data_IF_182743618804
#
_entry.id   IF_182743618804
#
_cell.length_a   1.000
_cell.length_b   1.000
_cell.length_c   1.000
_cell.angle_alpha   90.00
_cell.angle_beta   90.00
_cell.angle_gamma   90.00
#
_symmetry.space_group_name_H-M   'P 1'
#
loop_
_entity.id
_entity.type
_entity.pdbx_description
1 polymer ?
#
# COMPACT_ATOMS: atom_id res chain seq x y z
N UNK A 1 -12.92 18.67 -10.84
CA UNK A 1 -13.18 18.81 -10.03
C UNK A 1 -12.00 19.56 -8.86
N UNK A 2 -11.42 20.36 -8.34
CA UNK A 2 -10.38 20.81 -7.47
C UNK A 2 -11.11 20.01 -5.66
N UNK A 3 -9.96 18.57 -5.46
CA UNK A 3 -9.86 18.19 -4.60
C UNK A 3 -8.70 18.73 -3.19
N UNK A 4 -8.64 18.63 -2.26
CA UNK A 4 -7.70 18.70 -1.32
C UNK A 4 -6.96 17.31 -1.39
N UNK A 5 -5.73 17.48 -1.27
CA UNK A 5 -4.94 15.91 -1.92
C UNK A 5 -5.36 14.73 -0.35
N UNK A 6 -5.23 15.53 0.73
CA UNK A 6 -5.39 14.80 2.02
C UNK A 6 -6.99 14.14 1.57
N UNK A 7 -7.73 14.96 1.85
CA UNK A 7 -9.11 14.26 0.99
C UNK A 7 -9.27 12.83 0.76
N UNK A 8 -8.50 13.37 -0.29
CA UNK A 8 -7.89 12.67 -1.81
C UNK A 8 -7.61 10.85 -1.51
N UNK A 9 -6.36 11.30 -0.29
CA UNK A 9 -5.50 10.14 -0.14
C UNK A 9 -6.59 9.23 0.55
N UNK A 10 -7.60 9.61 1.63
CA UNK A 10 -8.26 9.11 2.02
C UNK A 10 -9.52 8.19 1.54
N UNK A 11 -10.24 8.95 1.07
CA UNK A 11 -11.30 8.56 -0.22
C UNK A 11 -11.02 7.66 -1.28
N UNK A 12 -9.55 7.60 -1.59
CA UNK A 12 -9.30 6.25 -2.40
C UNK A 12 -8.52 5.27 -1.75
N UNK A 13 -7.78 5.44 -0.30
CA UNK A 13 -7.64 4.29 0.32
C UNK A 13 -8.64 3.66 1.39
N UNK A 14 -9.36 4.33 1.12
CA UNK A 14 -11.23 3.68 2.11
C UNK A 14 -12.23 3.03 0.42
N UNK A 15 -12.03 3.73 -0.44
CA UNK A 15 -12.55 3.09 -1.56
C UNK A 15 -11.53 1.14 -2.30
N UNK A 16 -10.29 1.62 -2.05
CA UNK A 16 -9.48 0.54 -2.07
C UNK A 16 -9.77 -0.50 -1.06
N UNK A 17 -10.09 0.07 0.19
CA UNK A 17 -10.62 -1.29 1.28
C UNK A 17 -12.11 -1.74 1.56
N UNK A 18 -12.88 -1.00 0.87
CA UNK A 18 -13.98 -1.68 0.49
C UNK A 18 -14.19 -2.95 -0.52
N UNK A 19 -13.72 -2.20 -1.32
CA UNK A 19 -13.18 -3.12 -2.51
C UNK A 19 -12.15 -4.36 -2.27
N UNK A 20 -11.32 -4.02 -1.58
CA UNK A 20 -10.71 -5.12 -1.21
C UNK A 20 -11.36 -6.39 0.15
N UNK A 21 -12.15 -5.50 1.03
CA UNK A 21 -13.12 -6.82 1.81
C UNK A 21 -14.23 -7.38 1.24
N UNK A 22 -14.88 -6.98 0.28
CA UNK A 22 -15.56 -7.59 -0.71
C UNK A 22 -15.32 -9.09 -1.92
N UNK A 23 -13.48 -8.21 -2.21
CA UNK A 23 -13.20 -9.45 -3.04
C UNK A 23 -12.67 -10.59 -2.13
N UNK A 24 -12.20 -10.23 -0.60
CA UNK A 24 -11.50 -11.00 0.25
C UNK A 24 -12.79 -12.12 0.51
N UNK A 25 -14.17 -11.76 0.49
CA UNK A 25 -15.00 -12.76 0.50
C UNK A 25 -15.47 -13.62 -0.50
N UNK A 26 -15.22 -12.98 -1.91
CA UNK A 26 -15.33 -14.11 -2.89
C UNK A 26 -14.00 -14.84 -3.09
N UNK A 27 -13.16 -14.71 -2.65
CA UNK A 27 -11.98 -15.42 -2.59
C UNK A 27 -11.79 -16.81 -1.94
N UNK A 28 -12.68 -16.55 -0.51
CA UNK A 28 -13.52 -17.42 0.23
C UNK A 28 -14.30 -18.40 -0.48
N UNK A 29 -15.22 -17.92 -1.10
CA UNK A 29 -16.08 -18.71 -2.17
C UNK A 29 -15.11 -19.53 -2.96
N UNK A 30 -14.46 -18.79 -3.45
CA UNK A 30 -13.48 -19.61 -4.73
C UNK A 30 -12.45 -20.50 -4.18
N UNK A 31 -11.65 -20.32 -3.17
CA UNK A 31 -10.76 -21.37 -1.64
C UNK A 31 -11.70 -22.57 -1.64
N UNK A 32 -13.23 -22.41 -1.46
CA UNK A 32 -14.13 -23.73 -1.44
C UNK A 32 -13.63 -25.14 -2.70
N UNK A 33 -13.84 -23.93 -4.17
CA UNK A 33 -13.64 -24.99 -4.97
C UNK A 33 -12.42 -25.35 -5.74
N UNK A 34 -11.41 -24.68 -5.41
CA UNK A 34 -10.04 -24.50 -5.29
C UNK A 34 -8.93 -24.37 -4.32
N UNK A 35 -9.16 -25.71 -3.67
CA UNK A 35 -7.84 -25.87 -2.47
C UNK A 35 -6.84 -25.90 -2.67
N UNK A 36 -6.16 -26.29 -3.83
CA UNK A 36 -4.62 -25.79 -3.68
C UNK A 36 -4.29 -24.05 -4.13
N UNK A 37 -3.57 -23.73 -3.07
CA UNK A 37 -3.04 -22.44 -3.00
C UNK A 37 -2.46 -21.58 -4.02
N UNK A 38 -1.81 -22.71 -4.85
CA UNK A 38 -0.66 -22.27 -5.78
C UNK A 38 -1.61 -22.02 -7.46
N UNK A 39 -2.72 -23.11 -7.07
CA UNK A 39 -3.73 -23.09 -8.19
C UNK A 39 -4.74 -21.97 -8.05
N UNK A 40 -4.95 -21.53 -7.07
CA UNK A 40 -5.84 -20.49 -7.09
C UNK A 40 -5.15 -19.28 -6.94
N UNK A 41 -3.86 -19.11 -6.22
CA UNK A 41 -2.88 -18.05 -6.93
C UNK A 41 -2.41 -17.81 -8.36
N UNK A 42 -2.31 -18.92 -8.75
CA UNK A 42 -1.71 -18.43 -10.39
C UNK A 42 -3.00 -18.68 -11.59
N UNK A 43 -3.75 -18.89 -11.11
CA UNK A 43 -5.18 -18.32 -12.10
C UNK A 43 -5.58 -16.83 -11.90
N UNK A 44 -5.46 -16.41 -10.26
CA UNK A 44 -5.91 -15.11 -10.29
C UNK A 44 -5.40 -14.28 -10.77
N UNK A 45 -3.45 -14.68 -10.81
CA UNK A 45 -2.88 -13.90 -11.52
C UNK A 45 -2.91 -13.97 -13.03
N UNK A 46 -3.30 -15.09 -13.57
CA UNK A 46 -3.99 -15.27 -15.59
C UNK A 46 -4.68 -14.27 -15.76
N UNK A 47 -5.79 -14.08 -15.07
CA UNK A 47 -7.15 -13.33 -14.66
C UNK A 47 -7.06 -12.30 -14.81
N UNK A 48 -6.14 -11.88 -13.80
CA UNK A 48 -5.99 -10.35 -13.50
C UNK A 48 -5.14 -9.49 -14.06
N UNK A 49 -4.19 -10.25 -14.93
CA UNK A 49 -3.15 -9.51 -16.06
C UNK A 49 -4.59 -9.73 -17.05
N UNK A 50 -5.19 -10.42 -17.45
CA UNK A 50 -5.86 -10.25 -18.90
C UNK A 50 -7.09 -9.38 -18.94
N UNK A 51 -7.59 -9.21 -17.59
CA UNK A 51 -8.51 -7.79 -17.16
C UNK A 51 -7.56 -6.73 -17.15
N UNK A 52 -6.55 -7.01 -16.59
CA UNK A 52 -5.49 -5.24 -16.98
C UNK A 52 -5.44 -4.89 -17.87
N UNK A 53 -5.04 -5.66 -19.16
CA UNK A 53 -4.72 -5.76 -20.09
C UNK A 53 -6.30 -4.97 -20.88
N UNK A 54 -7.43 -5.34 -20.46
CA UNK A 54 -8.55 -5.30 -21.29
C UNK A 54 -8.63 -4.09 -20.87
N UNK A 55 -8.83 -4.01 -19.48
CA UNK A 55 -9.26 -2.39 -18.91
C UNK A 55 -8.62 -1.28 -19.39
N UNK A 56 -7.35 -1.33 -19.35
CA UNK A 56 -5.81 -0.33 -19.61
C UNK A 56 -5.93 -0.03 -20.75
N UNK A 57 -6.76 -0.60 -21.86
CA UNK A 57 -6.57 -0.84 -23.25
C UNK A 57 -8.18 -0.16 -23.23
N UNK A 58 -9.09 0.08 -22.72
CA UNK A 58 -10.85 0.58 -22.73
C UNK A 58 -10.28 1.65 -21.68
N UNK A 59 -9.71 1.88 -21.10
CA UNK A 59 -9.07 3.46 -20.55
C UNK A 59 -8.50 4.46 -21.00
N UNK A 60 -7.75 3.25 -22.23
CA UNK A 60 -6.74 4.55 -23.75
C UNK A 60 -7.57 5.08 -24.46
N UNK A 61 -8.83 4.41 -24.34
CA UNK A 61 -9.59 5.30 -25.17
C UNK A 61 -9.49 6.78 -25.30
N UNK A 62 -9.35 7.78 -26.51
CA UNK A 62 -9.34 8.78 -26.25
C UNK A 62 -10.59 9.57 -26.84
N UNK A 63 -11.49 10.58 -25.70
CA UNK A 63 -13.05 10.61 -26.17
C UNK A 63 -12.54 12.55 -25.95
N UNK A 64 -12.84 13.52 -27.00
CA UNK A 64 -12.45 14.83 -26.46
C UNK A 64 -11.42 15.37 -26.59
N UNK A 65 -10.17 14.90 -26.98
CA UNK A 65 -9.09 15.31 -26.88
C UNK A 65 -8.11 14.29 -24.98
N UNK A 66 -8.91 13.93 -24.26
CA UNK A 66 -8.42 13.23 -23.12
C UNK A 66 -8.66 11.65 -22.97
N UNK A 67 -7.76 10.86 -22.26
CA UNK A 67 -8.46 9.54 -21.85
C UNK A 67 -9.19 9.21 -21.39
N UNK A 68 -10.27 8.10 -21.44
CA UNK A 68 -11.00 7.96 -20.32
C UNK A 68 -10.37 8.26 -18.69
N UNK A 69 -9.55 6.85 -19.27
CA UNK A 69 -8.43 7.10 -17.48
C UNK A 69 -8.25 8.33 -17.44
N UNK A 70 -7.77 9.04 -18.02
CA UNK A 70 -7.16 10.33 -17.78
C UNK A 70 -8.30 11.16 -17.12
N UNK A 71 -9.57 11.17 -17.14
CA UNK A 71 -11.06 11.91 -16.92
C UNK A 71 -11.16 11.41 -15.80
N UNK A 72 -11.39 10.20 -15.52
CA UNK A 72 -12.04 9.19 -14.67
C UNK A 72 -11.16 8.53 -13.28
N UNK A 73 -10.27 7.80 -14.00
CA UNK A 73 -9.17 7.37 -12.89
C UNK A 73 -8.30 7.76 -12.61
N UNK A 74 -7.15 8.49 -13.30
CA UNK A 74 -5.92 8.94 -12.86
C UNK A 74 -5.57 10.26 -14.04
N UNK A 75 -5.72 11.66 -13.48
CA UNK A 75 -5.23 12.48 -14.58
C UNK A 75 -4.08 12.55 -14.64
N UNK A 76 -3.25 11.89 -14.33
CA UNK A 76 -1.69 11.44 -15.14
C UNK A 76 -2.17 10.54 -16.14
N UNK A 77 -2.99 9.71 -16.29
CA UNK A 77 -3.15 8.69 -17.31
C UNK A 77 -3.51 9.03 -18.75
N UNK A 78 -2.58 9.15 -19.71
CA UNK A 78 -3.13 9.37 -20.96
C UNK A 78 -3.05 8.17 -22.24
N UNK A 79 -2.27 7.07 -22.13
CA UNK A 79 -2.01 6.16 -22.83
C UNK A 79 -1.56 4.55 -22.27
N UNK A 80 -1.54 3.18 -22.67
CA UNK A 80 -1.02 2.15 -22.23
C UNK A 80 0.62 2.35 -22.88
N UNK A 81 1.68 2.63 -21.95
CA UNK A 81 2.94 2.49 -22.32
C UNK A 81 3.58 1.42 -21.32
N UNK A 82 4.96 1.24 -22.98
CA UNK A 82 6.05 0.07 -21.53
C UNK A 82 6.87 0.99 -20.75
N UNK A 83 7.26 0.14 -19.28
CA UNK A 83 8.31 0.81 -18.46
C UNK A 83 9.51 1.38 -18.87
N UNK A 84 9.58 2.19 -18.83
CA UNK A 84 11.36 2.66 -19.25
C UNK A 84 12.03 1.89 -18.28
N UNK A 85 13.61 1.69 -19.13
CA UNK A 85 15.09 0.91 -17.99
C UNK A 85 14.72 1.30 -16.52
N UNK A 86 14.19 2.98 -16.32
CA UNK A 86 14.82 2.80 -14.99
C UNK A 86 13.51 2.83 -14.22
N UNK A 87 11.99 2.32 -14.20
CA UNK A 87 10.75 1.41 -13.80
C UNK A 87 11.19 0.51 -13.69
N UNK A 88 11.42 -0.38 -14.23
CA UNK A 88 11.82 -1.70 -14.48
C UNK A 88 11.88 -2.77 -13.06
N UNK A 89 13.17 -2.06 -12.73
CA UNK A 89 13.93 -2.66 -11.27
C UNK A 89 12.51 -2.48 -10.38
N UNK A 90 11.94 -1.40 -10.22
CA UNK A 90 11.00 -1.52 -8.92
C UNK A 90 9.95 -1.99 -9.22
N UNK A 91 9.50 -2.59 -10.75
CA UNK A 91 7.92 -3.46 -11.08
C UNK A 91 8.81 -4.72 -10.77
N UNK A 92 9.95 -5.08 -11.35
CA UNK A 92 10.73 -6.45 -10.85
C UNK A 92 9.77 -6.60 -8.93
N UNK A 93 10.83 -5.85 -8.66
CA UNK A 93 10.60 -5.75 -6.85
C UNK A 93 9.30 -5.73 -6.26
N UNK A 94 8.76 -4.99 -7.16
CA UNK A 94 7.10 -4.35 -6.38
C UNK A 94 6.31 -5.58 -7.38
N UNK A 95 6.36 -6.43 -8.43
CA UNK A 95 5.82 -8.00 -8.68
C UNK A 95 6.26 -9.17 -7.96
N UNK A 96 7.59 -9.36 -7.43
CA UNK A 96 7.22 -10.34 -6.73
C UNK A 96 7.25 -10.09 -5.59
N UNK A 97 7.43 -8.70 -4.88
CA UNK A 97 6.81 -8.73 -3.32
C UNK A 97 5.13 -9.32 -3.67
N UNK A 98 4.37 -8.41 -4.65
CA UNK A 98 3.01 -9.23 -4.95
C UNK A 98 2.47 -10.45 -4.92
N UNK A 99 3.34 -11.24 -5.71
CA UNK A 99 3.18 -12.47 -5.92
C UNK A 99 3.82 -13.70 -5.04
N UNK A 100 4.82 -12.72 -3.95
CA UNK A 100 4.91 -13.49 -2.78
C UNK A 100 3.56 -13.06 -1.51
N UNK A 101 3.25 -12.05 -1.65
CA UNK A 101 1.87 -11.53 -1.02
C UNK A 101 0.99 -12.41 -0.90
N UNK A 102 0.54 -12.68 -2.44
CA UNK A 102 -0.71 -13.39 -3.16
C UNK A 102 -1.13 -14.92 -2.84
N UNK A 103 0.65 -15.29 -3.15
CA UNK A 103 0.32 -17.02 -2.61
C UNK A 103 0.43 -17.25 -1.25
N UNK A 104 1.20 -16.00 -0.07
CA UNK A 104 1.20 -17.29 1.14
C UNK A 104 -0.16 -16.46 1.93
N UNK A 105 -0.95 -15.30 1.14
CA UNK A 105 -2.44 -15.18 1.54
C UNK A 105 -3.14 -16.00 1.19
N UNK A 106 -3.24 -16.67 0.32
CA UNK A 106 -4.11 -17.88 0.17
C UNK A 106 -4.04 -18.94 0.45
N UNK A 107 -2.60 -19.35 0.76
CA UNK A 107 -1.90 -20.95 1.75
C UNK A 107 -2.71 -20.32 2.83
N UNK A 108 -2.69 -18.90 3.66
CA UNK A 108 -3.74 -18.81 5.12
C UNK A 108 -5.05 -18.80 4.80
N UNK A 109 -5.58 -17.82 3.70
CA UNK A 109 -6.87 -18.17 3.48
C UNK A 109 -7.69 -19.91 3.41
N UNK A 110 -6.79 -20.69 2.64
CA UNK A 110 -7.24 -22.13 2.97
C UNK A 110 -7.05 -22.52 4.17
N UNK A 111 -6.09 -22.38 4.97
CA UNK A 111 -6.00 -23.11 6.21
C UNK A 111 -7.39 -22.18 7.15
N UNK A 112 -7.46 -21.35 7.52
CA UNK A 112 -8.57 -20.61 8.37
C UNK A 112 -10.06 -19.99 8.09
N UNK A 113 -10.00 -20.51 6.20
CA UNK A 113 -11.26 -20.40 5.92
C UNK A 113 -12.57 -19.20 6.55
N UNK A 114 -11.66 -18.05 6.75
CA UNK A 114 -12.19 -16.50 7.36
C UNK A 114 -11.40 -15.64 6.73
N UNK A 115 -12.46 -14.69 6.03
CA UNK A 115 -11.07 -13.73 5.76
C UNK A 115 -11.03 -12.46 6.75
N UNK A 116 -11.91 -12.71 8.05
CA UNK A 116 -12.13 -11.46 9.24
C UNK A 116 -10.76 -12.17 10.15
N UNK A 117 -10.46 -13.47 9.69
CA UNK A 117 -9.25 -13.69 10.53
C UNK A 117 -7.76 -13.51 9.82
N UNK A 118 -7.84 -13.80 9.02
CA UNK A 118 -6.77 -13.66 7.63
C UNK A 118 -6.37 -12.19 7.68
N UNK A 119 -7.19 -11.29 7.01
CA UNK A 119 -6.45 -10.08 6.71
C UNK A 119 -6.27 -9.08 7.86
N UNK A 120 -6.54 -9.47 8.86
CA UNK A 120 -6.11 -8.03 10.28
C UNK A 120 -4.41 -9.09 10.09
N UNK A 121 -3.80 -10.15 9.68
CA UNK A 121 -3.05 -10.61 10.34
C UNK A 121 -1.59 -10.08 9.29
N UNK A 122 -2.54 -9.40 7.57
CA UNK A 122 -1.84 -8.48 6.70
C UNK A 122 -1.31 -7.08 7.47
N UNK A 123 -2.18 -6.70 8.11
CA UNK A 123 -2.00 -5.05 9.13
C UNK A 123 -0.19 -5.25 9.80
N UNK A 124 -0.22 -6.10 10.16
CA UNK A 124 1.48 -5.94 10.87
C UNK A 124 2.35 -5.08 9.88
N UNK A 125 2.47 -5.47 8.55
CA UNK A 125 2.95 -4.95 7.51
C UNK A 125 3.00 -3.18 7.94
N UNK A 126 2.21 -2.48 8.58
CA UNK A 126 2.46 -0.88 9.11
C UNK A 126 3.31 -1.13 9.82
N UNK A 127 4.21 -1.74 10.70
CA UNK A 127 5.42 -2.02 11.13
C UNK A 127 6.47 -2.18 10.66
N UNK A 128 6.77 -2.52 9.39
CA UNK A 128 8.02 -2.75 8.74
C UNK A 128 7.67 -1.35 7.87
N UNK A 129 6.74 -1.18 7.20
CA UNK A 129 6.64 0.14 6.17
C UNK A 129 7.14 0.78 7.34
N UNK A 130 6.74 1.14 8.47
CA UNK A 130 7.09 2.41 9.24
C UNK A 130 8.98 1.87 9.69
N UNK A 131 9.26 1.39 10.09
CA UNK A 131 11.03 0.81 9.94
C UNK A 131 11.64 0.74 8.54
N UNK A 132 11.27 0.40 7.52
CA UNK A 132 11.63 0.97 6.28
C UNK A 132 11.53 2.11 5.90
N UNK A 133 10.71 3.23 5.77
CA UNK A 133 10.52 4.65 5.76
C UNK A 133 11.26 5.18 6.79
N UNK A 134 11.74 4.68 7.92
CA UNK A 134 12.70 5.24 8.47
C UNK A 134 14.47 5.18 8.18
N UNK A 135 14.45 4.09 7.54
CA UNK A 135 15.91 3.73 7.45
C UNK A 135 16.04 4.62 5.41
N UNK A 136 15.12 4.23 5.18
CA UNK A 136 14.77 4.93 3.23
C UNK A 136 14.81 6.47 3.23
N UNK A 137 13.74 6.88 4.19
CA UNK A 137 13.84 8.46 3.97
C UNK A 137 14.47 9.24 4.82
N UNK A 138 15.45 8.17 6.19
CA UNK A 138 15.79 9.28 6.98
C UNK A 138 15.10 9.64 7.95
N UNK A 139 13.95 9.36 7.76
CA UNK A 139 12.44 9.95 8.55
C UNK A 139 12.07 9.37 9.96
N UNK A 140 12.85 9.99 10.78
CA UNK A 140 12.57 8.94 11.94
C UNK A 140 11.22 8.93 12.65
N UNK A 141 10.23 7.82 12.85
CA UNK A 141 9.01 7.47 13.45
C UNK A 141 9.00 8.43 14.98
N UNK A 142 7.86 9.10 15.10
CA UNK A 142 7.47 9.19 15.75
C UNK A 142 6.80 8.36 17.05
N UNK A 143 6.75 9.07 17.97
CA UNK A 143 6.55 7.96 19.10
C UNK A 143 4.69 7.77 19.38
N UNK A 144 4.24 8.44 18.66
CA UNK A 144 2.74 8.46 18.30
C UNK A 144 2.58 7.55 17.40
N UNK A 145 3.73 7.71 16.14
CA UNK A 145 3.54 6.84 15.18
C UNK A 145 3.70 4.91 15.24
N UNK A 146 5.10 5.27 15.78
CA UNK A 146 5.33 4.09 16.89
C UNK A 146 4.04 3.23 17.61
N UNK A 147 3.34 4.22 18.65
CA UNK A 147 2.45 3.68 19.53
C UNK A 147 1.43 3.32 18.85
N UNK A 148 0.98 4.63 17.53
CA UNK A 148 -0.62 4.07 16.91
C UNK A 148 -0.16 2.64 15.99
N UNK A 149 0.74 2.18 15.40
CA UNK A 149 0.95 0.90 14.29
C UNK A 149 1.17 -0.21 15.08
N UNK A 150 1.87 0.18 16.42
CA UNK A 150 1.59 -1.31 17.03
C UNK A 150 0.23 -1.57 17.47
N UNK A 151 -0.37 0.03 18.01
CA UNK A 151 -1.61 -0.04 18.50
C UNK A 151 -2.65 -0.77 17.58
N UNK A 152 -2.15 -0.47 16.01
CA UNK A 152 -3.27 -1.02 14.91
C UNK A 152 -2.57 -2.81 14.70
N UNK A 153 -1.19 -3.03 15.09
CA UNK A 153 -0.94 -4.79 15.02
C UNK A 153 -1.20 -5.40 15.67
N UNK A 154 -1.33 -4.63 17.50
CA UNK A 154 -1.93 -5.26 18.53
C UNK A 154 -3.95 -5.74 18.11
N UNK A 155 -4.35 -4.57 17.67
CA UNK A 155 -5.91 -4.77 17.51
C UNK A 155 -5.92 -5.53 16.65
N UNK A 156 -5.14 -5.70 15.54
CA UNK A 156 -5.04 -6.65 14.39
C UNK A 156 -4.90 -8.01 14.80
N UNK A 157 -4.10 -8.30 15.90
CA UNK A 157 -3.83 -9.37 16.58
C UNK A 157 -5.25 -10.14 17.52
N UNK A 158 -5.27 -9.06 18.21
CA UNK A 158 -6.90 -9.27 18.94
C UNK A 158 -7.84 -9.97 18.25
N UNK A 159 -8.42 -8.59 17.16
CA UNK A 159 -9.42 -9.23 16.10
C UNK A 159 -9.16 -10.70 15.38
N UNK A 160 -7.80 -10.88 14.96
CA UNK A 160 -7.69 -12.30 14.93
C UNK A 160 -7.29 -13.58 15.60
N UNK A 161 -8.10 -13.27 16.60
CA UNK A 161 -7.83 -14.95 17.61
C UNK A 161 -9.06 -15.79 16.94
N UNK A 162 -8.79 -16.58 16.61
CA UNK A 162 -9.52 -17.86 16.48
C UNK A 162 -10.68 -18.02 17.28
N UNK A 163 -11.37 -19.02 16.99
CA UNK A 163 -13.15 -19.37 17.51
C UNK A 163 -12.44 -20.25 18.73
N UNK A 164 -11.33 -21.03 18.66
CA UNK A 164 -10.65 -21.96 19.36
C UNK A 164 -9.43 -21.20 20.23
N UNK A 165 -9.44 -19.88 19.97
CA UNK A 165 -8.15 -19.72 20.88
C UNK A 165 -6.59 -20.35 20.31
N UNK A 166 -6.82 -21.11 19.67
CA UNK A 166 -5.23 -21.81 18.89
C UNK A 166 -4.62 -20.71 17.59
N UNK A 167 -3.82 -20.29 17.77
CA UNK A 167 -2.93 -19.72 17.03
C UNK A 167 -2.01 -20.78 16.01
N UNK A 168 -2.40 -21.20 14.93
CA UNK A 168 -0.97 -22.61 14.82
C UNK A 168 0.42 -21.67 14.28
N UNK A 169 1.34 -22.31 14.85
CA UNK A 169 3.12 -21.69 14.73
C UNK A 169 2.95 -21.30 13.39
N UNK A 170 2.39 -22.22 12.56
CA UNK A 170 2.67 -22.18 11.09
C UNK A 170 1.94 -21.05 10.23
N UNK A 171 0.46 -21.05 10.41
CA UNK A 171 0.05 -19.27 10.35
C UNK A 171 1.19 -18.02 10.45
N UNK A 172 1.72 -18.19 11.56
CA UNK A 172 2.14 -17.02 12.09
C UNK A 172 3.42 -16.78 11.31
N UNK A 173 4.11 -17.88 10.91
CA UNK A 173 5.71 -17.95 10.34
C UNK A 173 5.09 -17.54 8.75
N UNK A 174 3.95 -17.96 7.92
CA UNK A 174 3.58 -17.53 6.86
C UNK A 174 3.16 -15.66 7.14
N UNK A 175 2.23 -15.79 8.19
CA UNK A 175 2.20 -13.82 8.43
C UNK A 175 3.46 -13.26 8.44
N UNK A 176 4.57 -13.70 9.32
CA UNK A 176 5.64 -12.44 9.58
C UNK A 176 6.56 -12.87 8.14
N UNK A 177 6.62 -13.98 7.64
CA UNK A 177 8.10 -13.94 7.14
C UNK A 177 7.10 -14.34 5.39
N UNK A 178 6.18 -14.10 5.11
CA UNK A 178 5.98 -14.13 3.85
C UNK A 178 4.79 -13.30 3.76
N UNK A 179 3.66 -13.25 4.45
CA UNK A 179 2.93 -12.18 3.58
C UNK A 179 3.33 -10.72 3.87
N UNK A 180 3.42 -10.36 5.16
CA UNK A 180 4.08 -8.69 5.54
C UNK A 180 5.12 -8.40 4.77
N UNK A 181 6.21 -8.98 4.69
CA UNK A 181 7.70 -8.89 4.08
C UNK A 181 7.15 -8.82 2.26
N UNK A 182 6.71 -9.85 1.80
CA UNK A 182 6.01 -9.43 0.57
C UNK A 182 5.27 -7.81 0.37
N UNK A 183 4.18 -7.97 1.11
CA UNK A 183 3.49 -6.61 1.21
C UNK A 183 4.18 -5.61 1.34
N UNK A 184 5.37 -5.57 1.98
CA UNK A 184 6.39 -4.53 2.68
C UNK A 184 6.78 -3.79 1.26
N UNK A 185 7.67 -5.22 0.36
CA UNK A 185 8.28 -5.15 -0.65
C UNK A 185 7.58 -4.39 -1.63
N UNK A 186 6.42 -4.86 -2.06
CA UNK A 186 5.43 -4.64 -3.25
C UNK A 186 5.13 -2.78 -2.79
N UNK A 187 4.83 -2.26 -1.43
CA UNK A 187 4.21 -0.99 -1.21
C UNK A 187 5.26 -0.01 -1.33
N UNK A 188 6.60 -0.67 -0.72
CA UNK A 188 7.59 0.45 -1.16
C UNK A 188 8.31 0.92 -3.12
N UNK A 189 8.26 -0.27 -3.41
CA UNK A 189 8.64 -0.15 -4.84
C UNK A 189 7.61 0.45 -5.77
N UNK A 190 6.27 0.16 -5.64
CA UNK A 190 4.84 0.97 -6.09
C UNK A 190 4.87 1.88 -6.12
N UNK A 191 4.98 2.40 -4.61
CA UNK A 191 5.28 4.31 -4.38
C UNK A 191 6.38 4.68 -4.82
N UNK A 192 7.49 4.08 -4.81
CA UNK A 192 8.61 4.95 -5.97
C UNK A 192 8.54 4.86 -7.07
N UNK A 193 7.63 3.91 -8.03
CA UNK A 193 7.51 4.05 -9.37
C UNK A 193 6.49 5.58 -9.38
N UNK A 194 5.59 5.35 -8.83
CA UNK A 194 4.75 6.67 -8.66
C UNK A 194 5.26 7.66 -8.22
N UNK A 195 5.87 7.91 -7.25
CA UNK A 195 6.52 9.41 -7.27
C UNK A 195 7.87 9.70 -8.13
N UNK A 196 7.97 8.81 -8.88
CA UNK A 196 9.04 9.39 -10.63
C UNK A 196 8.19 10.27 -11.50
N UNK A 197 8.83 11.27 -12.39
CA UNK A 197 8.55 11.41 -12.77
C UNK A 197 9.22 11.01 -14.66
N UNK A 198 8.06 10.54 -15.67
CA UNK A 198 8.54 10.09 -16.28
C UNK A 198 8.15 10.99 -17.99
N UNK A 199 9.18 11.70 -18.68
CA UNK A 199 9.05 12.76 -19.74
C UNK A 199 8.30 13.58 -18.38
N UNK A 200 8.89 14.30 -17.69
CA UNK A 200 8.18 15.44 -16.63
C UNK A 200 6.91 15.31 -16.48
N UNK A 201 6.56 13.96 -16.52
CA UNK A 201 4.75 13.83 -15.98
C UNK A 201 5.03 12.76 -14.89
N UNK A 202 3.99 13.31 -14.13
CA UNK A 202 3.97 12.38 -12.66
C UNK A 202 3.44 10.96 -13.42
N UNK A 203 3.84 9.80 -12.97
CA UNK A 203 3.50 8.44 -13.21
C UNK A 203 1.99 8.06 -12.99
N UNK A 204 1.57 7.41 -13.66
CA UNK A 204 0.41 6.97 -13.87
C UNK A 204 -0.07 5.54 -13.33
N UNK A 205 -1.36 5.34 -12.81
CA UNK A 205 -1.97 4.62 -11.90
C UNK A 205 -2.03 3.33 -12.43
N UNK A 206 -2.52 3.51 -13.55
CA UNK A 206 -2.84 2.19 -14.57
C UNK A 206 -1.60 1.50 -15.16
N UNK A 207 -1.06 2.00 -15.82
CA UNK A 207 0.46 1.47 -16.34
C UNK A 207 1.09 0.86 -15.02
N UNK A 208 0.89 1.51 -13.88
CA UNK A 208 1.68 1.01 -13.12
C UNK A 208 0.95 -0.63 -12.50
N UNK A 209 -0.22 -0.24 -12.19
CA UNK A 209 -1.32 -1.35 -12.41
C UNK A 209 -0.74 -3.07 -13.01
N UNK A 210 -0.80 -2.12 -14.50
CA UNK A 210 -0.64 -3.83 -15.44
C UNK A 210 0.59 -4.11 -15.21
N UNK A 211 1.70 -3.72 -15.41
CA UNK A 211 2.93 -3.91 -15.50
C UNK A 211 3.27 -4.88 -14.16
N UNK A 212 2.73 -3.53 -13.02
CA UNK A 212 3.07 -4.84 -11.63
C UNK A 212 2.35 -6.44 -11.62
N UNK A 213 0.95 -6.11 -11.68
CA UNK A 213 0.50 -7.57 -12.36
C UNK A 213 1.52 -8.68 -13.26
N UNK A 214 2.08 -7.82 -14.36
CA UNK A 214 2.48 -8.62 -15.71
C UNK A 214 3.35 -9.27 -14.77
N UNK A 215 4.67 -8.85 -14.09
CA UNK A 215 5.40 -9.44 -13.54
C UNK A 215 5.05 -10.33 -12.65
N UNK A 216 4.01 -9.85 -11.43
CA UNK A 216 3.82 -10.76 -10.60
C UNK A 216 3.27 -12.17 -11.37
N UNK A 217 2.24 -11.87 -12.02
CA UNK A 217 2.18 -13.01 -12.87
C UNK A 217 3.66 -14.16 -13.69
N UNK A 218 4.49 -13.41 -14.04
CA UNK A 218 5.30 -14.11 -14.42
C UNK A 218 6.63 -14.81 -13.14
N UNK A 219 6.62 -14.40 -12.40
CA UNK A 219 6.71 -14.75 -10.75
C UNK A 219 6.14 -15.52 -10.32
N UNK A 220 4.84 -15.30 -10.21
CA UNK A 220 4.21 -17.00 -10.00
C UNK A 220 4.50 -18.33 -10.93
N UNK A 221 3.95 -17.83 -12.30
CA UNK A 221 4.35 -18.46 -13.13
C UNK A 221 5.70 -19.44 -13.07
N UNK A 222 7.02 -18.84 -12.97
CA UNK A 222 8.36 -19.44 -12.74
C UNK A 222 7.87 -20.21 -11.53
N UNK A 223 7.79 -19.63 -10.41
CA UNK A 223 7.56 -20.49 -9.17
C UNK A 223 7.16 -21.86 -9.37
N UNK A 224 5.59 -21.35 -9.72
CA UNK A 224 4.87 -22.98 -10.07
C UNK A 224 5.52 -23.87 -10.83
N UNK A 225 6.13 -23.56 -12.01
CA UNK A 225 6.72 -24.73 -12.90
C UNK A 225 7.78 -25.18 -12.43
N UNK A 226 8.42 -24.03 -11.60
CA UNK A 226 9.80 -24.79 -10.93
C UNK A 226 9.48 -25.75 -10.08
N UNK A 227 8.52 -25.29 -8.98
CA UNK A 227 7.64 -26.52 -7.97
C UNK A 227 7.18 -27.67 -8.50
N UNK A 228 6.27 -27.37 -9.67
CA UNK A 228 5.54 -28.66 -10.53
C UNK A 228 6.77 -29.62 -10.66
N UNK A 229 8.05 -28.89 -11.44
CA UNK A 229 9.28 -29.85 -12.05
C UNK A 229 10.12 -30.65 -10.72
N UNK A 230 9.68 -30.15 -9.45
CA UNK A 230 10.89 -30.80 -8.52
C UNK A 230 9.58 -31.65 -7.51
N UNK A 231 8.31 -31.43 -7.62
CA UNK A 231 7.06 -32.32 -6.96
C UNK A 231 6.71 -33.34 -7.77
N UNK A 232 6.62 -33.54 -8.96
CA UNK A 232 5.75 -33.99 -9.93
C UNK A 232 4.54 -33.93 -10.03
N UNK A 233 4.00 -32.36 -9.72
CA UNK A 233 2.24 -31.86 -9.99
C UNK A 233 2.30 -30.74 -11.02
N UNK A 234 0.72 -31.39 -11.33
CA UNK A 234 0.24 -30.20 -12.66
C UNK A 234 0.07 -29.18 -12.50
N UNK A 235 0.26 -28.40 -11.30
CA UNK A 235 -0.22 -27.13 -10.49
C UNK A 235 -0.86 -26.04 -11.95
N UNK A 236 0.43 -25.62 -12.76
CA UNK A 236 0.41 -25.07 -14.07
C UNK A 236 -0.44 -25.60 -14.73
N UNK A 237 -0.83 -26.75 -15.12
CA UNK A 237 -1.81 -27.01 -16.13
C UNK A 237 -3.06 -26.60 -15.54
N UNK A 238 -3.49 -26.80 -13.83
CA UNK A 238 -4.30 -27.15 -13.48
C UNK A 238 -5.07 -25.63 -13.27
N UNK A 239 -4.34 -24.78 -13.03
CA UNK A 239 -4.49 -22.94 -13.48
C UNK A 239 -5.51 -23.08 -14.27
N UNK A 240 -4.86 -23.49 -15.63
CA UNK A 240 -5.88 -23.15 -17.40
C UNK A 240 -6.96 -23.41 -17.06
N UNK A 241 -7.32 -24.93 -16.32
CA UNK A 241 -8.17 -25.50 -16.31
C UNK A 241 -9.35 -24.83 -15.32
N UNK A 242 -8.65 -23.87 -14.54
CA UNK A 242 -9.48 -23.84 -13.18
C UNK A 242 -10.14 -21.96 -13.61
N UNK A 243 -9.58 -21.68 -14.61
CA UNK A 243 -9.84 -20.51 -15.45
C UNK A 243 -10.71 -20.74 -16.08
N UNK A 244 -11.04 -21.65 -16.24
CA UNK A 244 -12.03 -21.85 -17.53
C UNK A 244 -13.33 -22.40 -16.56
N UNK A 245 -13.04 -23.01 -15.31
CA UNK A 245 -14.05 -24.08 -14.86
C UNK A 245 -14.69 -22.64 -13.95
N UNK A 246 -13.69 -21.80 -13.22
CA UNK A 246 -14.49 -20.71 -12.80
C UNK A 246 -14.49 -19.46 -13.10
N UNK A 247 -14.60 -19.27 -14.30
CA UNK A 247 -14.50 -17.75 -15.02
C UNK A 247 -15.29 -16.40 -14.35
N UNK A 248 -16.57 -17.21 -13.62
CA UNK A 248 -17.84 -16.17 -13.32
C UNK A 248 -16.72 -15.52 -11.99
N UNK A 249 -16.16 -16.36 -11.34
CA UNK A 249 -15.54 -15.69 -9.84
C UNK A 249 -14.43 -14.74 -10.05
N UNK A 250 -13.55 -15.78 -10.70
CA UNK A 250 -12.53 -15.04 -11.22
C UNK A 250 -12.50 -14.25 -11.45
N UNK A 251 -13.48 -13.67 -12.70
CA UNK A 251 -13.73 -12.47 -13.52
C UNK A 251 -14.14 -11.07 -12.42
N UNK A 252 -14.65 -11.69 -11.21
CA UNK A 252 -15.50 -10.55 -10.22
C UNK A 252 -14.39 -10.06 -9.34
N UNK A 253 -13.42 -10.95 -8.98
CA UNK A 253 -11.83 -10.83 -8.43
C UNK A 253 -10.93 -10.23 -9.17
N UNK A 254 -10.83 -10.52 -10.49
CA UNK A 254 -10.21 -9.61 -11.45
C UNK A 254 -10.68 -8.16 -11.69
N UNK A 255 -11.92 -7.99 -11.75
CA UNK A 255 -12.18 -6.29 -11.81
C UNK A 255 -12.01 -5.91 -10.55
N UNK A 256 -12.48 -6.22 -9.46
CA UNK A 256 -12.45 -5.89 -8.24
C UNK A 256 -11.04 -5.24 -7.52
N UNK A 257 -10.55 -6.31 -7.81
CA UNK A 257 -8.54 -6.03 -7.68
C UNK A 257 -8.07 -5.00 -8.55
N UNK A 258 -8.38 -5.25 -9.79
CA UNK A 258 -7.96 -4.23 -10.57
C UNK A 258 -8.23 -2.75 -9.94
N UNK A 259 -9.26 -2.18 -9.50
CA UNK A 259 -9.49 -0.85 -9.20
C UNK A 259 -9.48 -0.79 -7.85
N UNK A 260 -9.65 -1.53 -7.04
CA UNK A 260 -8.86 -1.72 -5.47
C UNK A 260 -7.41 -1.11 -5.64
N UNK A 261 -6.32 -1.72 -6.01
CA UNK A 261 -4.86 -1.88 -6.75
C UNK A 261 -4.91 -0.61 -7.24
N UNK A 262 -5.91 0.24 -8.30
CA UNK A 262 -5.42 1.52 -8.60
C UNK A 262 -5.61 2.53 -7.71
N UNK A 263 -6.85 2.28 -6.82
CA UNK A 263 -7.13 3.33 -5.72
C UNK A 263 -6.07 3.08 -4.59
N UNK A 264 -5.46 2.22 -4.40
CA UNK A 264 -4.30 2.18 -3.78
C UNK A 264 -3.03 2.50 -3.55
N UNK A 265 -2.55 2.74 -5.17
CA UNK A 265 -1.26 3.00 -6.11
C UNK A 265 -1.44 4.58 -6.15
N UNK A 266 -2.79 5.47 -6.63
CA UNK A 266 -3.19 6.63 -5.97
C UNK A 266 -2.62 7.04 -4.94
N UNK A 267 -3.00 6.82 -4.02
CA UNK A 267 -3.03 6.84 -2.46
C UNK A 267 -1.70 7.01 -2.14
N UNK A 268 -1.02 5.91 -2.57
CA UNK A 268 0.81 6.01 -2.12
C UNK A 268 1.56 6.78 -2.74
N UNK A 269 0.96 7.67 -3.82
CA UNK A 269 1.63 8.61 -4.54
C UNK A 269 1.07 9.64 -3.88
N UNK A 270 0.04 10.09 -3.29
CA UNK A 270 -0.05 11.13 -2.22
C UNK A 270 0.45 11.43 -0.76
N UNK A 271 0.50 10.20 -0.17
CA UNK A 271 0.72 9.98 1.08
C UNK A 271 2.39 9.11 1.24
N UNK A 272 2.39 8.67 2.49
CA UNK A 272 3.90 7.84 2.96
C UNK A 272 2.65 5.98 2.77
N UNK A 273 3.54 5.03 2.77
CA UNK A 273 3.22 3.78 2.51
C UNK A 273 2.82 3.35 3.59
N UNK A 274 3.11 3.69 4.66
CA UNK A 274 2.74 3.30 6.35
C UNK A 274 0.97 4.00 6.70
N UNK A 275 1.29 5.03 6.32
CA UNK A 275 -0.11 5.99 6.47
C UNK A 275 -1.16 6.00 5.53
N UNK A 276 -0.88 5.50 4.03
CA UNK A 276 -1.60 4.41 3.28
C UNK A 276 -2.24 3.37 3.42
N UNK A 277 -1.32 2.65 4.11
CA UNK A 277 -1.55 1.32 4.49
C UNK A 277 -2.42 1.33 5.75
N UNK A 278 -1.91 2.41 6.53
CA UNK A 278 -3.30 2.29 8.30
C UNK A 278 -4.25 2.56 7.44
N UNK A 279 -4.65 3.63 6.67
CA UNK A 279 -5.95 4.11 6.31
C UNK A 279 -6.48 2.85 5.50
N UNK A 280 -5.80 1.69 4.55
CA UNK A 280 -6.45 0.98 3.94
C UNK A 280 -6.88 -0.50 4.61
N UNK A 281 -6.50 -0.08 6.29
CA UNK A 281 -6.51 -1.34 7.26
C UNK A 281 -7.86 -1.05 8.05
N UNK A 282 -8.54 0.06 7.21
CA UNK A 282 -9.85 0.15 7.39
C UNK A 282 -11.03 -0.87 6.71
N UNK A 283 -10.25 -1.83 5.85
CA UNK A 283 -11.25 -3.03 5.47
C UNK A 283 -11.52 -3.93 6.34
N UNK A 284 -10.59 -3.85 7.55
CA UNK A 284 -10.93 -5.20 8.50
C UNK A 284 -12.68 -4.48 9.03
N UNK A 285 -12.56 -3.29 9.24
CA UNK A 285 -14.61 -2.67 9.30
C UNK A 285 -15.14 -3.64 8.54
N UNK A 286 -14.86 -3.09 7.29
CA UNK A 286 -15.75 -3.67 6.13
C UNK A 286 -15.96 -5.50 5.51
N UNK A 287 -15.23 -6.12 6.51
CA UNK A 287 -14.77 -7.71 6.17
C UNK A 287 -15.80 -8.37 7.25
N UNK A 288 -16.23 -7.57 8.44
CA UNK A 288 -17.01 -8.32 9.37
C UNK A 288 -18.46 -7.87 8.83
N UNK A 289 -19.03 -7.35 8.02
CA UNK A 289 -20.35 -7.87 7.13
C UNK A 289 -20.15 -8.69 6.27
N UNK A 290 -19.13 -8.78 5.56
CA UNK A 290 -18.71 -9.43 4.69
C UNK A 290 -19.11 -10.88 5.31
N UNK A 291 -17.88 -10.94 6.60
CA UNK A 291 -17.99 -12.76 6.56
C UNK A 291 -19.33 -13.05 7.71
N UNK A 292 -20.19 -11.89 8.32
CA UNK A 292 -21.80 -12.09 7.89
C UNK A 292 -22.78 -12.96 7.59
N UNK A 293 -22.80 -12.70 6.17
CA UNK A 293 -23.07 -12.33 5.04
C UNK A 293 -22.89 -13.70 4.20
N UNK A 294 -21.42 -14.17 4.42
CA UNK A 294 -20.94 -15.73 4.12
C UNK A 294 -21.09 -16.62 4.83
N UNK A 295 -21.39 -16.34 6.15
CA UNK A 295 -21.54 -17.33 6.99
C UNK A 295 -23.39 -17.54 6.96
N UNK A 296 -24.31 -16.04 7.15
CA UNK A 296 -25.46 -16.38 6.49
C UNK A 296 -25.98 -17.48 5.35
N UNK A 297 -24.96 -17.25 4.13
CA UNK A 297 -24.81 -18.41 2.99
C UNK A 297 -24.45 -19.81 3.38
N UNK A 298 -24.02 -20.18 4.60
CA UNK A 298 -22.87 -21.39 4.32
C UNK A 298 -21.92 -21.27 3.87
N UNK A 299 -21.33 -20.44 3.37
CA UNK A 299 -19.91 -20.22 2.56
C UNK A 299 -18.90 -20.12 3.88
N UNK A 300 -18.89 -20.04 5.33
CA UNK A 300 -18.17 -19.77 6.39
C UNK A 300 -19.27 -20.79 7.43
N UNK A 301 -18.15 -21.01 8.86
CA UNK A 301 -18.66 -21.29 9.43
C UNK A 301 -19.58 -20.42 10.52
N UNK A 302 -20.43 -20.18 11.52
CA UNK A 302 -21.50 -19.60 12.34
C UNK A 302 -20.31 -18.54 13.01
N UNK A 303 -20.57 -17.75 13.19
CA UNK A 303 -19.48 -16.64 14.12
C UNK A 303 -19.73 -17.51 15.60
N UNK A 304 -18.69 -17.02 16.02
CA UNK A 304 -18.90 -17.53 17.61
C UNK A 304 -19.92 -16.83 18.38
N UNK A 305 -20.62 -17.38 19.21
CA UNK A 305 -21.99 -17.00 19.57
C UNK A 305 -20.96 -16.59 21.33
N UNK A 306 -19.77 -17.13 21.65
CA UNK A 306 -19.05 -16.88 23.19
C UNK A 306 -19.00 -15.28 23.08
N UNK A 307 -19.93 -14.89 24.29
CA UNK A 307 -19.13 -13.54 24.46
C UNK A 307 -18.02 -12.91 24.66
N UNK A 308 -16.77 -13.71 25.27
CA UNK A 308 -15.53 -13.60 25.45
C UNK A 308 -15.34 -13.16 24.45
N UNK A 309 -15.07 -14.07 22.96
CA UNK A 309 -14.68 -13.56 22.23
C UNK A 309 -14.78 -13.09 20.97
N UNK A 310 -16.14 -12.07 21.27
CA UNK A 310 -17.14 -11.15 20.88
C UNK A 310 -16.62 -9.94 21.39
N UNK A 311 -15.69 -9.90 23.20
CA UNK A 311 -15.40 -8.91 23.61
C UNK A 311 -13.87 -8.40 22.76
N UNK A 312 -13.09 -9.44 22.66
CA UNK A 312 -11.82 -9.67 22.45
C UNK A 312 -11.83 -9.07 20.83
N UNK A 313 -12.50 -9.79 20.22
CA UNK A 313 -12.58 -8.94 18.62
C UNK A 313 -13.35 -7.69 18.57
N UNK A 314 -14.17 -7.23 19.11
CA UNK A 314 -14.50 -5.91 19.44
C UNK A 314 -13.21 -5.03 19.74
N UNK A 315 -13.29 -5.48 21.16
CA UNK A 315 -11.70 -4.47 21.55
C UNK A 315 -10.67 -4.30 20.40
N UNK A 316 -10.34 -4.85 20.09
CA UNK A 316 -9.27 -5.58 18.58
C UNK A 316 -9.15 -4.22 17.49
N UNK A 317 -10.82 -4.28 17.19
CA UNK A 317 -11.03 -3.19 15.94
C UNK A 317 -11.26 -2.03 16.70
N UNK A 318 -12.05 -1.52 18.30
CA UNK A 318 -11.71 -0.27 18.97
C UNK A 318 -10.55 0.15 18.81
N UNK A 319 -9.88 -0.87 19.56
CA UNK A 319 -7.98 -0.43 19.20
C UNK A 319 -7.49 -0.04 17.99
N UNK A 320 -7.62 -0.80 16.66
CA UNK A 320 -7.25 -0.20 15.58
C UNK A 320 -7.86 1.12 15.16
N UNK A 321 -9.04 1.74 14.92
CA UNK A 321 -9.81 2.38 14.67
C UNK A 321 -9.05 3.43 15.76
N UNK A 322 -8.65 3.66 16.46
CA UNK A 322 -8.04 4.63 17.58
C UNK A 322 -6.73 4.45 16.32
N UNK A 323 -6.04 3.08 16.42
CA UNK A 323 -4.36 4.22 15.78
C UNK A 323 -4.53 4.15 14.15
N UNK A 324 -5.31 4.39 13.36
CA UNK A 324 -5.72 4.59 12.18
C UNK A 324 -5.63 5.79 12.35
N UNK A 325 -6.51 6.25 13.32
CA UNK A 325 -6.89 7.60 13.42
C UNK A 325 -5.88 9.06 14.00
N UNK A 326 -5.26 8.12 15.00
CA UNK A 326 -4.46 8.65 15.50
C UNK A 326 -2.67 8.98 14.71
N UNK A 327 -2.38 7.68 13.80
CA UNK A 327 -1.58 7.76 12.58
C UNK A 327 -1.68 8.75 11.67
N UNK A 328 -3.15 8.70 11.15
CA UNK A 328 -3.67 9.61 9.72
C UNK A 328 -3.46 11.20 10.46
N UNK A 329 -3.76 11.66 11.94
CA UNK A 329 -3.59 13.16 12.41
C UNK A 329 -2.14 13.61 12.19
N UNK A 330 -1.40 12.95 12.30
CA UNK A 330 0.18 12.79 12.45
C UNK A 330 1.03 13.53 11.28
N UNK A 331 0.05 13.68 9.89
CA UNK A 331 1.56 14.40 8.95
C UNK A 331 0.89 15.95 8.67
N UNK A 332 2.16 16.56 8.89
CA UNK A 332 2.64 17.85 8.47
C UNK A 332 3.49 18.34 7.37
N UNK A 333 3.11 19.16 6.56
CA UNK A 333 4.51 19.35 5.54
C UNK A 333 5.09 20.63 5.74
N UNK A 334 6.04 20.89 6.37
CA UNK A 334 6.86 22.46 6.12
C UNK A 334 7.64 22.53 4.89
N UNK A 335 7.40 24.07 5.07
CA UNK A 335 9.17 24.76 4.23
C UNK A 335 10.20 25.43 4.43
N UNK A 336 11.27 25.20 5.03
CA UNK A 336 12.48 26.17 5.82
C UNK A 336 13.05 27.17 4.39
N UNK A 337 12.38 28.33 4.51
CA UNK A 337 13.20 29.61 3.16
C UNK A 337 14.46 29.61 4.55
N UNK A 338 15.90 29.23 3.57
CA UNK A 338 16.62 29.84 4.37
C UNK A 338 17.65 31.20 3.69
N UNK A 339 18.20 32.12 4.00
CA UNK A 339 19.27 33.24 3.69
C UNK A 339 20.21 32.47 4.52
N UNK A 340 21.65 32.97 3.27
CA UNK A 340 23.05 32.41 3.85
C UNK A 340 23.31 34.18 4.53
N UNK A 341 24.68 33.75 5.30
CA UNK A 341 25.69 34.70 5.04
C UNK A 341 26.92 34.64 3.99
N UNK A 342 26.68 35.92 3.67
CA UNK A 342 28.19 36.23 3.02
C UNK A 342 29.40 35.22 2.91
N UNK A 343 30.18 34.85 2.13
CA UNK A 343 31.09 34.61 2.79
C UNK A 343 31.10 32.44 2.93
N UNK A 344 30.85 32.19 2.83
CA UNK A 344 30.14 30.84 3.13
C UNK A 344 30.18 30.09 1.86
N UNK A 345 30.57 28.63 1.86
CA UNK A 345 30.81 27.65 0.53
C UNK A 345 29.12 27.19 0.48
N UNK A 346 28.30 27.64 -0.45
CA UNK A 346 26.94 26.85 -0.61
C UNK A 346 26.53 25.51 -0.61
N UNK A 347 27.73 25.15 -1.39
CA UNK A 347 27.78 23.30 -1.54
C UNK A 347 28.34 22.49 -0.28
N UNK A 348 28.71 22.99 0.67
CA UNK A 348 29.37 22.63 2.18
C UNK A 348 27.78 22.85 3.50
N UNK A 349 27.27 23.99 2.86
CA UNK A 349 25.58 24.27 3.79
C UNK A 349 24.88 23.72 3.35
N UNK A 350 24.61 23.28 1.87
CA UNK A 350 23.47 22.60 1.23
C UNK A 350 23.43 21.29 1.97
N UNK A 351 24.55 20.47 1.87
CA UNK A 351 25.11 19.44 2.57
C UNK A 351 25.11 18.88 3.47
N UNK A 352 25.42 20.25 4.77
CA UNK A 352 24.40 20.62 6.11
C UNK A 352 23.10 20.15 6.53
N UNK A 353 23.16 20.86 5.65
CA UNK A 353 21.36 20.89 5.67
C UNK A 353 20.67 19.83 5.31
N UNK A 354 21.47 18.97 4.11
CA UNK A 354 20.75 17.68 3.50
C UNK A 354 20.50 16.66 4.23
N UNK A 355 21.54 16.43 5.35
CA UNK A 355 22.42 15.70 6.59
C UNK A 355 21.14 15.48 7.64
N UNK A 356 20.61 16.76 7.86
CA UNK A 356 19.59 17.02 9.11
C UNK A 356 18.42 15.93 8.81
N UNK A 357 18.44 14.98 9.69
CA UNK A 357 17.26 14.55 9.85
C UNK A 357 15.96 14.80 9.50
N UNK A 358 15.19 14.28 9.13
CA UNK A 358 13.91 15.23 8.48
C UNK A 358 13.87 16.28 7.16
N UNK A 359 14.67 16.52 6.89
CA UNK A 359 15.38 16.93 5.21
C UNK A 359 15.01 16.25 4.40
N UNK A 360 14.09 16.91 3.31
CA UNK A 360 13.68 15.43 1.97
C UNK A 360 14.18 16.13 1.28
N UNK A 361 14.33 17.23 1.00
CA UNK A 361 14.86 18.45 -0.16
C UNK A 361 15.72 19.69 0.39
N UNK A 362 16.76 19.58 -0.40
CA UNK A 362 17.51 20.94 -0.30
C UNK A 362 17.26 21.52 -2.02
N UNK A 363 17.42 22.63 -2.01
CA UNK A 363 17.07 23.43 -3.20
C UNK A 363 17.71 24.68 -3.34
N UNK A 364 18.79 25.17 -4.35
CA UNK A 364 19.50 26.64 -3.94
C UNK A 364 18.03 26.99 -5.15
N UNK A 365 17.78 28.41 -4.57
CA UNK A 365 16.96 29.21 -5.76
C UNK A 365 17.84 30.61 -5.86
N UNK A 366 17.32 31.35 -6.59
CA UNK A 366 17.41 32.95 -6.60
C UNK A 366 15.98 33.56 -6.09
N UNK A 367 17.13 34.45 -5.54
CA UNK A 367 16.07 35.13 -4.60
C UNK A 367 16.05 35.81 -3.19
N UNK A 368 15.11 36.58 -2.91
CA UNK A 368 15.50 37.22 -1.15
C UNK A 368 16.00 35.94 -0.49
N UNK A 369 15.58 34.69 -0.68
CA UNK A 369 16.37 33.38 0.19
C UNK A 369 17.84 32.12 -1.05
N UNK A 370 18.29 31.99 0.04
CA UNK A 370 19.51 31.27 -1.11
C UNK A 370 18.85 29.35 -0.82
N UNK A 371 18.17 28.89 -0.20
CA UNK A 371 17.71 27.81 -0.03
C UNK A 371 15.89 27.94 0.32
N UNK A 372 15.71 26.44 -0.47
CA UNK A 372 14.56 26.29 0.06
C UNK A 372 14.55 25.02 0.39
N UNK A 373 14.24 24.46 2.17
CA UNK A 373 14.33 23.46 2.75
C UNK A 373 13.02 22.90 2.94
N UNK A 374 12.62 21.40 1.72
CA UNK A 374 11.50 20.84 1.72
C UNK A 374 11.81 19.92 3.23
N UNK A 375 10.78 20.12 4.18
CA UNK A 375 11.04 19.01 5.51
C UNK A 375 9.40 18.24 5.26
N UNK A 376 9.80 17.08 6.05
CA UNK A 376 8.46 16.46 6.11
C UNK A 376 8.36 15.44 7.76
N UNK A 377 8.07 16.94 8.60
CA UNK A 377 8.08 16.52 10.12
C UNK A 377 6.65 16.17 10.29
N UNK A 378 6.67 14.67 11.23
CA UNK A 378 5.47 14.29 11.63
C UNK A 378 5.18 14.93 13.12
N UNK A 379 5.20 16.25 13.53
CA UNK A 379 4.86 17.36 14.35
C UNK A 379 5.03 18.83 14.01
N UNK A 380 4.52 19.32 14.53
CA UNK A 380 4.71 20.79 14.05
C UNK A 380 5.30 21.17 15.42
N UNK A 381 5.73 20.72 16.47
CA UNK A 381 6.46 21.20 18.17
C UNK A 381 7.78 20.49 17.59
N UNK A 382 7.54 19.16 18.23
CA UNK A 382 9.16 18.60 18.61
C UNK A 382 9.99 18.25 17.86
N UNK A 383 9.52 17.95 16.37
CA UNK A 383 10.03 17.78 14.74
C UNK A 383 10.44 19.18 14.41
N UNK A 384 10.10 20.12 14.64
CA UNK A 384 10.46 21.56 14.18
C UNK A 384 11.93 21.71 15.10
N UNK A 385 11.39 21.59 16.49
CA UNK A 385 12.32 22.29 17.22
C UNK A 385 13.95 21.82 16.66
N UNK A 386 14.05 20.72 16.82
CA UNK A 386 15.03 19.55 16.02
C UNK A 386 15.64 20.17 15.34
N UNK A 387 14.88 20.46 13.94
CA UNK A 387 15.48 20.75 12.96
C UNK A 387 16.24 21.94 13.03
N UNK A 388 15.19 22.94 13.32
CA UNK A 388 15.77 24.37 13.82
C UNK A 388 16.98 24.48 14.29
N UNK A 389 17.09 23.97 15.80
CA UNK A 389 18.49 24.25 16.71
C UNK A 389 19.41 23.41 15.65
N UNK A 390 19.17 22.23 14.89
CA UNK A 390 20.64 21.97 13.76
C UNK A 390 20.44 23.08 12.94
N UNK A 391 19.71 23.57 12.10
CA UNK A 391 19.56 25.01 11.08
C UNK A 391 20.71 25.94 11.96
N UNK A 392 20.05 26.31 12.85
CA UNK A 392 20.74 27.20 13.93
C UNK A 392 22.36 27.03 14.39
N UNK A 393 22.73 25.62 14.16
CA UNK A 393 24.11 25.60 14.68
C UNK A 393 24.97 25.40 13.29
N UNK A 394 24.29 25.94 12.10
CA UNK A 394 24.98 25.72 11.08
C UNK A 394 25.62 27.08 11.22
N UNK A 395 26.78 27.55 11.08
CA UNK A 395 27.18 29.11 11.25
C UNK A 395 26.75 30.01 10.16
N UNK A 396 26.97 29.35 9.09
CA UNK A 396 26.44 29.78 7.57
C UNK A 396 25.13 30.41 7.40
N UNK A 397 23.81 29.94 8.32
CA UNK A 397 22.95 30.90 8.24
C UNK A 397 22.42 31.94 8.83
N UNK A 398 22.20 32.73 8.07
CA UNK A 398 21.78 34.15 8.47
C UNK A 398 20.62 34.29 9.33
N UNK A 399 19.10 33.73 8.25
CA UNK A 399 17.91 33.86 8.64
C UNK A 399 17.32 32.49 8.13
N UNK A 400 16.05 32.06 9.31
CA UNK A 400 15.23 31.13 8.16
C UNK A 400 14.05 31.16 8.58
N UNK A 401 13.05 30.89 7.67
CA UNK A 401 11.46 31.22 7.66
C UNK A 401 10.90 30.00 7.57
N UNK A 402 10.05 29.50 8.20
CA UNK A 402 9.47 28.66 8.46
C UNK A 402 8.18 28.47 8.13
N UNK A 403 7.69 27.82 6.97
CA UNK A 403 6.03 27.64 6.34
C UNK A 403 5.24 26.40 6.64
N UNK A 404 4.73 26.37 7.45
CA UNK A 404 3.78 24.96 7.56
C UNK A 404 2.72 24.88 5.85
N UNK A 405 3.12 23.76 4.95
CA UNK A 405 1.75 24.22 4.07
C UNK A 405 0.19 22.99 4.52
N UNK A 406 -0.39 23.89 5.09
CA UNK A 406 -1.72 23.10 5.37
C UNK A 406 -2.73 22.74 4.15
N UNK A 407 -2.55 23.17 2.66
CA UNK A 407 -3.55 23.16 2.02
C UNK A 407 -2.71 22.45 0.28
N UNK A 408 -2.81 21.30 -0.05
CA UNK A 408 -2.34 21.31 -1.56
C UNK A 408 -3.55 20.69 -2.18
N UNK A 409 -3.51 21.31 -3.12
CA UNK A 409 -4.68 20.44 -4.33
C UNK A 409 -4.16 19.91 -5.41
N UNK A 410 -4.92 18.92 -5.95
CA UNK A 410 -5.21 18.14 -7.09
C UNK A 410 -6.29 18.73 -8.33
N UNK A 411 -6.15 18.47 -9.36
CA UNK A 411 -6.46 18.38 -10.31
C UNK A 411 -7.33 17.14 -10.35
N UNK A 412 -8.84 16.49 -10.03
CA UNK A 412 -9.22 15.91 -10.94
C UNK A 412 -10.32 16.03 -12.08
#
# INVERSE_FOLDING_TARGET
MKIRKKYLLYVLAFSSAILAALLSGIDVVIGQFLKNPLILGLSIFYFGFLMAIIFTGFFSISYKGKSIGERTIDPSFKKIRFPKKVEIKYHILSGAGNAIFTIGYFWLLILIKDPSLVLPFSQVVILYLVIIESITEKNTPTLIEIQSSVIVTLGAILGSISLSGTISLESLVIVFLVINPGWALQSIYQRKIKMMKINNRPNDSLNIRLWNVAFACLFTMVFVIIYDFYSGSNNFIESLYAIINQFGWLSLVGIGTFFSYIFYIRALGIGKASVTQAVKSSVIIFTIPVSIVLAYFGYINPISTDPALIIIRFSGIVLMLLGIISFALTLTKAYIFIKMKPGYPIEKTMQKIWDIKGVNRVTAVAGDYDFIVKIHTRTLVKGYERILRKIESIEGIKEYKWQSVLKEWENI
#
